data_IF_656373896779
#
_entry.id   IF_656373896779
#
_cell.length_a   1.000
_cell.length_b   1.000
_cell.length_c   1.000
_cell.angle_alpha   90.00
_cell.angle_beta   90.00
_cell.angle_gamma   90.00
#
_symmetry.space_group_name_H-M   'P 1'
#
loop_
_entity.id
_entity.type
_entity.pdbx_description
1 polymer ?
#
# COMPACT_ATOMS: atom_id res chain seq x y z
N UNK A 1 12.97 -4.81 -64.21
CA UNK A 1 12.14 -3.72 -63.41
C UNK A 1 12.72 -2.75 -64.65
N UNK A 2 12.12 -1.53 -64.73
CA UNK A 2 12.84 -0.38 -65.02
C UNK A 2 13.15 0.41 -64.11
N UNK A 3 13.67 0.91 -64.42
CA UNK A 3 14.51 2.12 -63.45
C UNK A 3 13.35 2.81 -62.63
N UNK A 4 12.16 3.54 -63.52
CA UNK A 4 11.21 4.00 -62.30
C UNK A 4 10.26 3.13 -61.77
N UNK A 5 9.78 1.46 -62.07
CA UNK A 5 9.33 0.79 -61.28
C UNK A 5 10.35 0.43 -59.69
N UNK A 6 11.90 0.48 -60.52
CA UNK A 6 12.75 0.11 -58.56
C UNK A 6 12.81 0.85 -57.78
N UNK A 7 12.49 2.49 -58.56
CA UNK A 7 12.55 3.51 -57.24
C UNK A 7 10.96 3.83 -56.75
N UNK A 8 9.70 3.53 -57.57
CA UNK A 8 8.69 3.83 -56.97
C UNK A 8 8.28 2.50 -55.92
N UNK A 9 9.09 1.44 -55.84
CA UNK A 9 9.10 0.65 -54.66
C UNK A 9 10.12 0.33 -53.89
N UNK A 10 11.13 1.24 -53.68
CA UNK A 10 11.91 1.76 -52.76
C UNK A 10 11.21 3.16 -52.22
N UNK A 11 10.66 3.67 -52.52
CA UNK A 11 9.86 5.19 -52.29
C UNK A 11 8.56 4.40 -51.07
N UNK A 12 7.91 3.61 -52.19
CA UNK A 12 6.47 3.09 -50.95
C UNK A 12 7.34 2.47 -49.88
N UNK A 13 8.52 1.74 -49.89
CA UNK A 13 8.83 0.32 -48.87
C UNK A 13 9.39 2.07 -47.94
N UNK A 14 10.13 2.55 -47.90
CA UNK A 14 10.52 3.80 -47.26
C UNK A 14 9.69 4.88 -46.52
N UNK A 15 8.28 5.09 -46.93
CA UNK A 15 7.43 5.75 -46.82
C UNK A 15 6.78 4.55 -45.34
N UNK A 16 6.63 2.84 -45.72
CA UNK A 16 6.14 2.56 -44.62
C UNK A 16 6.46 2.21 -44.05
N UNK A 17 8.23 2.47 -43.77
CA UNK A 17 9.22 1.98 -42.51
C UNK A 17 9.07 3.46 -41.81
N UNK A 18 9.24 4.85 -42.59
CA UNK A 18 8.95 5.83 -41.86
C UNK A 18 7.44 5.74 -40.81
N UNK A 19 6.62 5.14 -41.47
CA UNK A 19 4.87 5.02 -40.67
C UNK A 19 5.34 4.20 -39.77
N UNK A 20 5.95 2.63 -39.83
CA UNK A 20 6.37 1.67 -38.79
C UNK A 20 7.63 1.92 -37.26
N UNK A 21 8.47 2.98 -38.07
CA UNK A 21 9.17 3.58 -36.88
C UNK A 21 8.62 4.65 -36.61
N UNK A 22 8.02 5.61 -37.15
CA UNK A 22 6.60 6.49 -36.17
C UNK A 22 5.58 5.86 -35.23
N UNK A 23 4.91 5.11 -35.65
CA UNK A 23 4.34 4.01 -34.61
C UNK A 23 4.98 3.46 -33.09
N UNK A 24 5.71 2.60 -33.55
CA UNK A 24 6.77 2.26 -32.94
C UNK A 24 7.63 2.87 -31.78
N UNK A 25 8.19 4.13 -32.37
CA UNK A 25 8.24 4.68 -31.44
C UNK A 25 7.32 5.57 -30.15
N UNK A 26 6.03 5.73 -30.98
CA UNK A 26 4.61 6.27 -30.21
C UNK A 26 4.34 5.52 -29.23
N UNK A 27 4.35 4.02 -29.45
CA UNK A 27 4.34 3.32 -28.70
C UNK A 27 5.26 2.53 -27.48
N UNK A 28 6.12 3.07 -27.27
CA UNK A 28 7.50 2.67 -26.54
C UNK A 28 7.27 3.92 -25.88
N UNK A 29 7.14 5.04 -26.16
CA UNK A 29 6.71 6.38 -25.33
C UNK A 29 5.27 6.26 -24.42
N UNK A 30 4.09 5.15 -25.00
CA UNK A 30 2.83 4.68 -24.28
C UNK A 30 3.57 3.46 -23.05
N UNK A 31 4.17 2.50 -23.21
CA UNK A 31 4.76 1.39 -22.75
C UNK A 31 5.44 1.83 -21.50
N UNK A 32 6.32 2.84 -21.73
CA UNK A 32 7.19 3.45 -20.94
C UNK A 32 6.62 4.19 -19.29
N UNK A 33 5.12 4.44 -19.89
CA UNK A 33 4.44 5.67 -19.34
C UNK A 33 3.56 4.50 -18.31
N UNK A 34 3.07 3.63 -18.77
CA UNK A 34 2.45 2.34 -18.07
C UNK A 34 3.39 1.91 -17.28
N UNK A 35 4.64 1.38 -17.49
CA UNK A 35 5.45 0.73 -16.66
C UNK A 35 6.28 1.80 -15.31
N UNK A 36 6.21 3.14 -15.28
CA UNK A 36 6.13 4.71 -14.31
C UNK A 36 4.90 4.20 -13.55
N UNK A 37 3.54 4.32 -14.60
CA UNK A 37 2.35 4.12 -13.54
C UNK A 37 2.12 2.91 -12.60
N UNK A 38 2.63 1.84 -13.23
CA UNK A 38 2.78 0.39 -12.38
C UNK A 38 3.80 0.50 -11.33
N UNK A 39 4.85 1.22 -11.32
CA UNK A 39 5.72 0.70 -10.39
C UNK A 39 5.32 2.06 -9.22
N UNK A 40 4.57 3.50 -9.74
CA UNK A 40 3.87 4.18 -8.51
C UNK A 40 2.57 3.42 -8.26
N UNK A 41 1.98 2.87 -8.80
CA UNK A 41 0.41 1.76 -7.93
C UNK A 41 1.24 1.02 -6.88
N UNK A 42 2.09 -0.19 -7.34
CA UNK A 42 2.90 -0.63 -6.32
C UNK A 42 3.58 -0.52 -5.76
N UNK A 43 4.27 1.13 -5.53
CA UNK A 43 4.84 1.89 -4.11
C UNK A 43 3.28 2.33 -3.13
N UNK A 44 2.73 2.79 -4.26
CA UNK A 44 1.05 3.74 -3.12
C UNK A 44 0.58 2.45 -2.77
N UNK A 45 0.70 1.37 -3.12
CA UNK A 45 -0.63 0.12 -2.84
C UNK A 45 0.89 -0.64 -1.49
N UNK A 46 1.99 -0.65 -1.11
CA UNK A 46 2.71 -0.58 -0.28
C UNK A 46 2.95 -0.15 0.68
N UNK A 47 2.68 1.57 0.91
CA UNK A 47 2.62 2.57 1.34
C UNK A 47 1.11 2.17 2.53
N UNK A 48 0.36 1.80 1.86
CA UNK A 48 -1.40 1.44 2.25
C UNK A 48 -1.25 0.10 2.84
N UNK A 49 -0.74 -0.69 2.75
CA UNK A 49 -0.34 -2.23 3.15
C UNK A 49 0.60 -1.86 4.59
N UNK A 50 1.35 -1.05 4.42
CA UNK A 50 2.83 -1.00 5.36
C UNK A 50 2.17 -0.14 6.90
N UNK A 51 0.82 0.78 6.31
CA UNK A 51 -0.14 1.88 7.27
C UNK A 51 -0.74 0.73 8.39
N UNK A 52 -1.29 -0.02 7.30
CA UNK A 52 -2.31 -1.39 7.84
C UNK A 52 -1.38 -2.19 9.14
N UNK A 53 -0.21 -2.77 8.62
CA UNK A 53 0.57 -3.16 9.59
C UNK A 53 1.14 -2.25 11.38
N UNK A 54 1.48 -1.21 10.53
CA UNK A 54 1.89 -0.18 11.80
C UNK A 54 1.21 0.06 12.19
N UNK A 55 0.15 0.54 11.85
CA UNK A 55 -1.06 1.00 12.78
C UNK A 55 -1.48 -0.29 14.12
N UNK A 56 -1.62 -1.67 13.41
CA UNK A 56 -1.55 -2.81 14.45
C UNK A 56 -0.38 -2.43 15.92
N UNK A 57 0.47 -2.23 15.17
CA UNK A 57 1.51 -1.93 16.48
C UNK A 57 1.85 -0.89 16.98
N UNK A 58 1.26 -0.28 16.54
CA UNK A 58 1.43 1.18 17.55
C UNK A 58 0.29 1.06 18.61
N UNK A 59 -1.16 0.55 17.75
CA UNK A 59 -2.23 -0.05 18.85
C UNK A 59 -1.39 -0.55 20.05
N UNK A 60 -1.11 -1.23 19.85
CA UNK A 60 -0.37 -2.52 20.86
C UNK A 60 0.24 -2.17 21.74
N UNK A 61 1.44 -1.56 21.42
CA UNK A 61 2.58 -0.20 21.74
C UNK A 61 1.82 0.53 22.62
N UNK A 62 0.98 1.51 22.55
CA UNK A 62 0.25 2.19 22.88
C UNK A 62 -1.20 1.59 24.07
N UNK A 63 -1.48 0.73 23.91
CA UNK A 63 -2.33 0.14 24.99
C UNK A 63 -1.40 -0.30 26.15
N UNK A 64 -0.30 -1.53 25.90
CA UNK A 64 0.43 -1.92 26.72
C UNK A 64 1.08 -0.32 27.29
N UNK A 65 1.48 0.50 26.75
CA UNK A 65 2.13 1.63 27.39
C UNK A 65 1.24 2.57 28.46
N UNK A 66 0.09 2.47 27.91
CA UNK A 66 -1.46 3.55 28.85
C UNK A 66 -1.52 2.70 29.73
N UNK A 67 -1.59 0.82 29.74
CA UNK A 67 -1.83 0.07 30.76
C UNK A 67 -1.33 0.01 31.96
N UNK A 68 0.36 0.22 31.94
CA UNK A 68 1.58 0.61 32.35
C UNK A 68 1.84 1.57 33.35
N UNK A 69 1.49 3.02 32.49
CA UNK A 69 1.83 4.04 32.98
C UNK A 69 0.77 5.27 33.30
N UNK A 70 -0.62 4.66 32.78
CA UNK A 70 -2.31 5.56 33.10
C UNK A 70 -1.98 6.70 33.02
N UNK A 71 -1.14 6.85 32.23
CA UNK A 71 -1.11 8.22 31.39
C UNK A 71 -2.65 8.51 30.20
N UNK A 72 -3.12 9.31 30.14
CA UNK A 72 -4.54 8.76 29.72
C UNK A 72 -4.21 9.74 28.27
N UNK A 73 -3.11 10.11 27.71
CA UNK A 73 -2.89 10.67 26.44
C UNK A 73 -2.40 9.06 25.32
N UNK A 74 -1.58 8.21 25.90
CA UNK A 74 -1.58 7.07 25.13
C UNK A 74 -2.87 6.42 25.06
N UNK A 75 -4.27 6.62 25.35
CA UNK A 75 -5.85 5.68 25.76
C UNK A 75 -5.87 6.58 24.43
N UNK A 76 -5.53 8.11 24.58
CA UNK A 76 -6.55 8.80 23.82
C UNK A 76 -5.52 8.49 22.20
N UNK A 77 -4.40 8.53 22.01
CA UNK A 77 -3.84 8.18 21.17
C UNK A 77 -3.91 6.92 19.99
N UNK A 78 -4.07 5.62 21.20
CA UNK A 78 -4.86 4.15 20.87
C UNK A 78 -5.99 4.31 20.16
N UNK A 79 -6.96 5.04 20.69
CA UNK A 79 -8.26 5.86 19.93
C UNK A 79 -8.29 6.46 18.66
N UNK A 80 -7.34 7.38 18.74
CA UNK A 80 -7.59 8.06 17.17
C UNK A 80 -6.75 7.48 16.14
N UNK A 81 -6.09 6.39 16.85
CA UNK A 81 -5.53 5.68 15.72
C UNK A 81 -6.92 4.37 15.06
N UNK A 82 -8.00 3.90 15.56
CA UNK A 82 -8.82 3.45 15.36
C UNK A 82 -9.98 4.13 14.55
N UNK A 83 -10.21 5.40 15.08
CA UNK A 83 -10.94 6.53 14.53
C UNK A 83 -10.29 6.88 13.51
N UNK A 84 -9.14 6.88 13.15
CA UNK A 84 -8.67 7.65 11.51
C UNK A 84 -8.59 5.60 10.91
N UNK A 85 -8.20 4.77 11.11
CA UNK A 85 -8.48 3.75 10.61
C UNK A 85 -9.50 3.01 9.88
N UNK A 86 -10.93 3.92 10.68
CA UNK A 86 -12.33 3.86 10.56
C UNK A 86 -12.76 5.06 9.42
N UNK A 87 -11.85 6.32 9.70
CA UNK A 87 -12.65 7.00 8.69
C UNK A 87 -13.24 7.95 9.42
N UNK A 88 -13.02 8.13 10.83
CA UNK A 88 -13.99 9.01 11.52
C UNK A 88 -13.19 10.06 12.22
N UNK A 89 -11.99 10.19 11.70
CA UNK A 89 -10.79 10.77 12.22
C UNK A 89 -9.89 11.17 11.14
N UNK A 90 -9.35 12.67 10.71
CA UNK A 90 -8.99 12.86 9.58
C UNK A 90 -7.48 11.83 9.18
N UNK A 91 -6.90 11.37 8.63
CA UNK A 91 -5.76 10.65 8.39
C UNK A 91 -4.74 11.73 8.32
N UNK A 92 -3.55 12.10 9.05
CA UNK A 92 -2.21 12.76 8.65
C UNK A 92 -1.93 12.69 7.43
N UNK A 93 -1.49 13.87 6.67
CA UNK A 93 -0.42 14.00 5.60
C UNK A 93 0.67 12.78 5.94
N UNK A 94 1.11 12.36 4.02
CA UNK A 94 2.29 11.84 4.53
C UNK A 94 2.31 10.57 5.33
N UNK A 95 1.46 9.82 5.92
CA UNK A 95 1.17 9.35 7.19
C UNK A 95 2.34 7.53 7.33
N UNK A 96 2.41 7.40 6.10
CA UNK A 96 3.81 6.67 6.17
C UNK A 96 4.62 7.26 7.05
N UNK A 97 4.90 7.98 7.18
CA UNK A 97 6.33 9.00 7.70
C UNK A 97 5.90 8.64 9.30
N UNK A 98 6.71 8.84 10.35
CA UNK A 98 6.92 8.61 11.50
C UNK A 98 6.47 9.62 12.40
N UNK A 99 4.86 9.03 12.73
CA UNK A 99 3.98 10.37 13.62
C UNK A 99 3.92 10.17 14.74
N UNK A 100 3.05 8.58 15.44
CA UNK A 100 2.79 8.27 16.71
C UNK A 100 4.18 8.84 17.59
N UNK A 101 5.38 8.35 17.20
CA UNK A 101 6.57 8.22 18.30
C UNK A 101 6.70 9.81 18.85
N UNK A 102 6.48 11.09 17.86
CA UNK A 102 6.57 12.66 18.20
C UNK A 102 5.02 12.66 18.82
N UNK A 103 4.14 12.63 18.51
CA UNK A 103 2.92 12.50 19.44
C UNK A 103 2.93 12.10 20.95
N UNK A 104 3.83 10.98 21.22
CA UNK A 104 3.65 10.32 22.06
C UNK A 104 5.11 11.07 23.09
N UNK A 105 6.16 12.03 22.26
CA UNK A 105 7.40 12.65 22.78
C UNK A 105 6.03 13.90 23.41
N UNK A 106 4.84 14.07 23.36
CA UNK A 106 4.47 15.69 23.43
C UNK A 106 4.45 16.39 22.79
N UNK A 107 5.12 16.56 21.09
CA UNK A 107 5.02 16.93 20.12
C UNK A 107 3.44 17.16 19.56
N UNK A 108 3.37 18.43 18.94
CA UNK A 108 2.38 18.76 18.17
C UNK A 108 2.21 17.87 16.82
N UNK A 109 0.70 18.00 16.44
CA UNK A 109 0.62 17.21 15.11
C UNK A 109 1.57 17.30 14.10
N UNK A 110 2.49 16.42 13.83
CA UNK A 110 3.58 16.86 13.04
C UNK A 110 3.55 16.76 11.86
N UNK A 111 2.23 16.32 11.08
CA UNK A 111 1.47 16.80 10.08
C UNK A 111 0.44 17.29 9.74
N UNK A 112 -0.34 17.93 9.06
CA UNK A 112 -1.69 18.45 8.94
C UNK A 112 -2.54 17.01 8.50
N UNK A 113 -3.93 17.66 9.13
CA UNK A 113 -4.90 16.33 8.66
C UNK A 113 -5.27 16.68 7.13
N UNK A 114 -5.34 15.28 6.87
CA UNK A 114 -5.40 14.66 5.42
C UNK A 114 -7.03 14.96 4.84
N UNK A 115 -7.50 13.66 4.58
CA UNK A 115 -9.26 12.73 4.20
C UNK A 115 -9.15 12.18 5.39
N UNK A 116 -10.71 12.62 5.57
CA UNK A 116 -11.34 11.45 6.53
C UNK A 116 -11.76 10.35 5.82
N UNK A 117 -11.26 8.92 5.41
CA UNK A 117 -11.42 8.40 4.66
C UNK A 117 -11.19 6.62 5.53
N UNK A 118 -11.89 5.57 5.52
CA UNK A 118 -11.42 4.45 5.98
C UNK A 118 -10.14 3.68 5.07
N UNK A 119 -9.07 3.15 5.35
CA UNK A 119 -8.01 2.50 5.45
C UNK A 119 -8.62 1.53 4.31
N UNK A 120 -9.59 1.00 4.46
CA UNK A 120 -9.74 -0.62 3.79
C UNK A 120 -10.55 0.45 2.39
N UNK A 121 -11.20 1.61 2.22
CA UNK A 121 -11.39 2.62 1.08
C UNK A 121 -10.60 3.06 0.61
N UNK A 122 -9.31 3.78 1.28
CA UNK A 122 -8.38 3.85 0.68
C UNK A 122 -7.75 2.38 -0.59
N UNK A 123 -7.50 1.21 0.29
CA UNK A 123 -7.18 0.06 -0.62
C UNK A 123 -7.37 -0.40 -1.94
N UNK A 124 -9.37 -0.05 -1.81
CA UNK A 124 -10.34 -0.04 -2.86
C UNK A 124 -10.13 1.11 -4.02
N UNK A 125 -9.84 2.09 -4.01
CA UNK A 125 -9.47 3.09 -4.74
C UNK A 125 -8.20 2.66 -5.46
N UNK A 126 -7.37 2.05 -4.48
CA UNK A 126 -6.14 1.84 -5.12
C UNK A 126 -5.81 0.30 -6.05
N UNK A 127 -7.21 -0.02 -6.36
CA UNK A 127 -7.29 -1.23 -7.15
C UNK A 127 -7.17 -2.30 -6.55
N UNK A 128 -7.12 -2.76 -5.47
CA UNK A 128 -6.31 -4.05 -4.54
C UNK A 128 -8.09 -5.25 -5.33
N UNK A 129 -7.20 -6.18 -5.53
CA UNK A 129 -8.56 -7.37 -5.85
C UNK A 129 -9.20 -7.84 -4.57
N UNK A 130 -9.93 -8.59 -4.99
CA UNK A 130 -10.97 -9.73 -3.98
C UNK A 130 -10.56 -9.99 -3.04
N UNK A 131 -9.24 -10.98 -3.50
CA UNK A 131 -8.70 -12.20 -3.10
C UNK A 131 -7.43 -11.29 -1.94
N UNK A 132 -6.92 -10.45 -2.18
CA UNK A 132 -5.99 -9.47 -1.41
C UNK A 132 -7.16 -8.81 -0.53
N UNK A 133 -8.35 -8.02 -0.79
CA UNK A 133 -9.10 -8.11 0.23
C UNK A 133 -9.86 -8.50 1.25
N UNK A 134 -10.20 -10.17 0.98
CA UNK A 134 -10.84 -10.99 1.61
C UNK A 134 -9.33 -11.11 3.35
N UNK A 135 -8.39 -11.43 2.78
CA UNK A 135 -7.00 -11.06 3.83
C UNK A 135 -7.04 -9.56 4.72
N UNK A 136 -7.22 -8.58 4.03
CA UNK A 136 -7.33 -7.64 4.77
C UNK A 136 -8.84 -7.69 6.07
N UNK A 137 -10.12 -8.01 5.20
CA UNK A 137 -11.05 -8.33 6.24
C UNK A 137 -11.07 -9.29 7.25
N UNK A 138 -10.24 -10.18 6.85
CA UNK A 138 -9.79 -11.23 7.90
C UNK A 138 -8.69 -10.84 9.09
N UNK A 139 -7.45 -9.76 8.37
CA UNK A 139 -7.16 -9.12 9.55
C UNK A 139 -7.56 -7.71 10.87
N UNK A 140 -8.55 -7.67 9.43
CA UNK A 140 -9.74 -6.90 10.56
C UNK A 140 -10.35 -7.76 11.91
N UNK A 141 -10.93 -8.45 11.17
CA UNK A 141 -11.83 -9.39 12.40
C UNK A 141 -11.17 -9.83 13.24
N UNK A 142 -10.01 -10.52 13.21
CA UNK A 142 -8.84 -10.78 14.21
C UNK A 142 -8.60 -9.63 15.39
N UNK A 143 -8.39 -8.62 14.02
CA UNK A 143 -7.75 -7.17 15.01
C UNK A 143 -8.67 -6.92 15.84
N UNK A 144 -10.26 -7.01 15.80
CA UNK A 144 -11.40 -6.39 16.64
C UNK A 144 -11.48 -7.45 17.77
N UNK A 145 -10.74 -8.22 17.58
CA UNK A 145 -11.08 -9.49 19.42
C UNK A 145 -9.92 -9.07 20.23
N UNK A 146 -8.59 -8.58 19.34
CA UNK A 146 -7.40 -8.10 20.05
C UNK A 146 -7.91 -6.46 20.81
N UNK A 147 -8.38 -5.71 19.66
CA UNK A 147 -8.94 -4.12 20.51
C UNK A 147 -10.00 -4.53 21.61
N UNK A 148 -10.73 -5.42 21.84
CA UNK A 148 -11.84 -5.73 22.70
C UNK A 148 -10.67 -6.21 24.19
N UNK A 149 -10.06 -7.25 23.98
CA UNK A 149 -8.95 -7.40 24.99
C UNK A 149 -8.17 -6.40 25.47
N UNK A 150 -7.77 -5.38 24.85
CA UNK A 150 -7.39 -4.02 25.33
C UNK A 150 -8.01 -2.97 25.45
N UNK A 151 -9.23 -3.17 25.39
CA UNK A 151 -10.30 -1.98 25.74
C UNK A 151 -10.52 -2.96 27.18
N UNK A 152 -11.06 -3.97 27.44
CA UNK A 152 -10.97 -4.26 28.55
C UNK A 152 -9.59 -4.19 29.95
N UNK A 153 -8.35 -4.48 29.19
CA UNK A 153 -7.42 -3.90 30.36
C UNK A 153 -7.19 -2.73 30.52
N UNK A 154 -7.72 -1.53 29.06
CA UNK A 154 -7.75 0.06 29.44
C UNK A 154 -8.84 -0.08 30.62
N UNK A 155 -10.02 -0.22 30.47
CA UNK A 155 -10.99 -0.62 31.77
C UNK A 155 -10.81 -0.65 32.99
N UNK A 156 -10.06 -2.14 32.93
CA UNK A 156 -9.40 -2.13 35.14
C UNK A 156 -8.53 -1.22 35.27
N UNK A 157 -7.67 -0.68 34.63
CA UNK A 157 -7.11 0.51 34.80
C UNK A 157 -7.95 2.20 35.24
N UNK A 158 -9.03 2.02 34.71
CA UNK A 158 -10.02 3.01 35.43
C UNK A 158 -10.82 2.64 35.97
N UNK A 159 -10.94 1.51 36.58
CA UNK A 159 -12.02 1.38 37.90
C UNK A 159 -13.11 0.84 36.95
N UNK A 160 -13.19 0.08 35.85
CA UNK A 160 -14.48 -0.74 35.23
C UNK A 160 -14.25 -1.83 34.85
N UNK A 161 -15.27 -2.53 34.93
CA UNK A 161 -15.31 -3.96 33.96
C UNK A 161 -15.27 -3.79 32.55
N UNK A 162 -15.13 -5.15 32.18
CA UNK A 162 -15.05 -5.15 30.47
C UNK A 162 -16.41 -4.82 29.69
N UNK A 163 -17.24 -4.47 30.20
CA UNK A 163 -18.40 -3.73 29.98
C UNK A 163 -18.67 -1.89 29.94
N UNK A 164 -17.57 -1.41 30.48
CA UNK A 164 -17.26 0.14 30.99
C UNK A 164 -17.97 0.38 32.45
N UNK A 165 -18.53 -0.39 33.20
CA UNK A 165 -19.54 -0.01 34.39
C UNK A 165 -18.28 -0.57 35.51
N UNK A 166 -18.61 0.82 36.43
CA UNK A 166 -17.78 0.81 37.47
C UNK A 166 -17.75 -0.49 38.64
N UNK A 167 -16.22 -0.46 39.05
CA UNK A 167 -16.37 -1.72 40.03
C UNK A 167 -15.80 -1.49 41.26
N UNK A 168 -15.54 -1.96 42.44
CA UNK A 168 -15.25 -1.32 43.87
C UNK A 168 -13.71 -0.47 43.71
N UNK A 169 -12.54 -0.99 42.73
CA UNK A 169 -11.42 -0.60 42.64
C UNK A 169 -10.73 -0.88 41.59
N UNK A 170 -9.92 -0.02 40.65
CA UNK A 170 -9.09 -0.51 39.70
C UNK A 170 -8.50 -1.84 40.06
N UNK A 171 -8.10 -2.69 38.67
CA UNK A 171 -7.24 -3.89 38.84
C UNK A 171 -6.02 -3.98 38.05
N UNK A 172 -5.11 -3.01 38.15
CA UNK A 172 -4.23 -2.97 37.52
C UNK A 172 -3.44 -4.06 37.33
N UNK A 173 -3.37 -5.36 38.18
CA UNK A 173 -2.62 -6.33 38.16
C UNK A 173 -3.44 -7.08 36.80
N UNK A 174 -4.47 -7.52 37.13
CA UNK A 174 -5.24 -7.79 35.96
C UNK A 174 -4.98 -7.46 34.61
N UNK A 175 -4.95 -5.77 34.73
CA UNK A 175 -4.82 -5.21 33.30
C UNK A 175 -3.62 -5.45 32.68
N UNK A 176 -2.36 -5.73 33.34
CA UNK A 176 -1.11 -5.51 32.83
C UNK A 176 -0.87 -7.32 32.66
N UNK A 177 -1.87 -7.97 33.13
CA UNK A 177 -1.81 -9.33 32.91
C UNK A 177 -2.45 -9.75 31.33
N UNK A 178 -3.55 -9.44 31.47
CA UNK A 178 -4.32 -8.91 29.82
C UNK A 178 -3.52 -8.94 28.62
N UNK A 179 -2.55 -8.05 28.98
CA UNK A 179 -1.48 -7.16 27.44
C UNK A 179 -0.53 -8.09 27.55
N UNK A 180 -0.25 -8.84 28.42
CA UNK A 180 1.09 -9.49 28.40
C UNK A 180 0.76 -10.70 28.39
N UNK A 181 -0.39 -11.46 28.59
CA UNK A 181 -0.69 -12.97 27.82
C UNK A 181 -0.11 -13.75 27.23
N UNK A 182 0.01 -14.94 27.10
CA UNK A 182 -0.25 -15.92 26.05
C UNK A 182 -1.32 -15.75 24.86
N UNK A 183 -2.11 -15.52 25.16
CA UNK A 183 -4.07 -14.88 24.51
C UNK A 183 -3.57 -13.57 23.50
N UNK A 184 -2.80 -12.82 24.32
CA UNK A 184 -2.83 -11.42 23.88
C UNK A 184 -1.34 -11.96 22.23
N UNK A 185 -0.37 -12.68 22.69
CA UNK A 185 0.68 -12.91 21.51
C UNK A 185 -0.42 -13.71 20.40
N UNK A 186 -1.16 -14.51 20.73
CA UNK A 186 -1.95 -15.60 20.07
C UNK A 186 -2.61 -15.07 18.88
N UNK A 187 -3.43 -13.68 19.87
CA UNK A 187 -4.14 -12.54 18.70
C UNK A 187 -3.22 -11.80 18.15
N UNK A 188 -2.14 -11.69 18.37
CA UNK A 188 -0.97 -10.71 17.68
C UNK A 188 -0.96 -11.42 16.39
N UNK A 189 -0.46 -12.45 16.52
CA UNK A 189 0.01 -13.69 15.47
C UNK A 189 -0.60 -14.03 14.32
N UNK A 190 -2.43 -14.23 14.71
CA UNK A 190 -3.37 -14.18 13.89
C UNK A 190 -3.79 -13.27 13.41
N UNK A 191 -3.63 -12.04 13.73
CA UNK A 191 -3.91 -10.46 13.19
C UNK A 191 -2.58 -10.44 11.94
N UNK A 192 -1.49 -10.75 12.34
CA UNK A 192 -0.32 -10.64 11.51
C UNK A 192 -0.32 -11.49 10.11
N UNK A 193 -0.40 -13.04 10.66
CA UNK A 193 -0.78 -14.24 9.13
C UNK A 193 -1.21 -13.34 8.56
N UNK A 194 -2.70 -13.00 8.58
CA UNK A 194 -3.33 -12.79 7.44
C UNK A 194 -2.63 -11.63 6.42
N UNK A 195 -2.30 -10.67 7.08
CA UNK A 195 -1.58 -9.87 6.67
C UNK A 195 -0.04 -9.57 6.03
N UNK A 196 0.52 -11.07 6.63
CA UNK A 196 1.48 -11.22 5.63
C UNK A 196 1.23 -12.19 4.56
N UNK A 197 -0.20 -13.09 4.33
CA UNK A 197 -0.14 -13.74 3.11
C UNK A 197 -0.86 -12.33 2.48
N UNK A 198 -1.67 -11.64 2.86
CA UNK A 198 -1.69 -10.48 1.96
C UNK A 198 -0.31 -9.93 1.21
N UNK A 199 0.36 -9.48 2.05
CA UNK A 199 1.55 -8.97 1.11
C UNK A 199 2.33 -9.34 -0.08
N UNK A 200 2.08 -11.30 0.16
CA UNK A 200 2.70 -11.82 -0.60
C UNK A 200 1.96 -11.63 -1.58
N UNK A 201 0.30 -11.79 -1.99
CA UNK A 201 -0.47 -11.51 -2.95
C UNK A 201 -0.49 -10.28 -3.63
N UNK A 202 -0.19 -9.16 -2.75
CA UNK A 202 0.20 -7.61 -3.23
C UNK A 202 1.77 -7.63 -4.03
N UNK A 203 2.82 -8.55 -3.24
CA UNK A 203 4.16 -8.04 -4.23
C UNK A 203 4.20 -9.23 -5.33
N UNK A 204 3.73 -10.12 -5.46
CA UNK A 204 3.45 -11.27 -6.62
C UNK A 204 2.30 -10.19 -7.64
N UNK A 205 1.32 -9.87 -7.82
CA UNK A 205 0.84 -9.18 -8.53
C UNK A 205 1.32 -8.21 -8.72
N UNK A 206 1.81 -7.05 -8.03
CA UNK A 206 2.11 -6.27 -8.73
C UNK A 206 3.55 -6.18 -9.21
N UNK A 207 4.36 -6.93 -9.18
CA UNK A 207 5.55 -7.57 -9.61
C UNK A 207 5.17 -7.95 -11.16
N UNK A 208 4.25 -9.00 -11.47
CA UNK A 208 3.87 -9.02 -12.58
C UNK A 208 3.36 -8.00 -13.31
N UNK A 209 2.54 -7.44 -12.60
CA UNK A 209 2.18 -6.11 -13.29
C UNK A 209 3.47 -5.15 -13.71
N UNK A 210 4.23 -5.06 -12.93
CA UNK A 210 5.39 -3.94 -13.22
C UNK A 210 6.79 -4.79 -14.51
N UNK A 211 6.32 -6.17 -14.75
CA UNK A 211 7.29 -6.54 -15.34
C UNK A 211 6.82 -6.97 -16.70
N UNK A 212 5.54 -6.95 -16.81
CA UNK A 212 4.93 -6.97 -18.05
C UNK A 212 5.21 -5.58 -18.55
N UNK A 213 4.70 -4.47 -17.93
CA UNK A 213 4.88 -3.15 -18.63
C UNK A 213 5.82 -2.81 -18.85
N UNK A 214 7.39 -3.17 -18.24
CA UNK A 214 8.55 -3.10 -18.56
C UNK A 214 9.15 -4.10 -19.75
N UNK A 215 8.63 -5.25 -19.99
CA UNK A 215 9.23 -6.18 -21.14
C UNK A 215 8.16 -5.68 -22.18
N UNK A 216 6.75 -5.03 -22.55
CA UNK A 216 6.09 -4.13 -23.62
C UNK A 216 6.74 -3.26 -23.86
N UNK A 217 7.46 -2.46 -22.75
CA UNK A 217 8.43 -1.15 -22.97
C UNK A 217 9.62 -1.69 -23.69
N UNK A 218 10.49 -3.00 -23.91
CA UNK A 218 11.24 -3.36 -24.22
C UNK A 218 11.05 -3.68 -25.73
N UNK A 219 9.89 -4.59 -26.34
CA UNK A 219 9.33 -5.08 -27.26
C UNK A 219 9.46 -3.68 -27.81
N UNK A 220 8.64 -2.78 -27.75
CA UNK A 220 8.51 -1.76 -28.94
C UNK A 220 9.95 -0.95 -28.92
N UNK A 221 11.03 -1.10 -27.99
CA UNK A 221 12.36 -0.44 -28.20
C UNK A 221 12.85 -1.42 -29.24
N UNK A 222 12.85 -2.60 -29.26
CA UNK A 222 13.85 -3.37 -30.03
C UNK A 222 12.98 -3.32 -30.99
N UNK A 223 11.54 -2.67 -31.64
CA UNK A 223 11.22 -2.57 -32.50
C UNK A 223 11.24 -1.87 -33.37
N UNK A 224 11.27 -0.08 -32.83
CA UNK A 224 11.77 0.61 -33.17
C UNK A 224 13.16 0.88 -33.83
N UNK A 225 14.68 -0.03 -32.91
CA UNK A 225 15.91 0.02 -33.49
C UNK A 225 15.45 -1.00 -34.92
N UNK A 226 14.51 -1.80 -34.94
CA UNK A 226 14.38 -2.62 -36.14
C UNK A 226 14.11 -1.97 -37.13
N UNK A 227 13.22 -1.03 -37.06
CA UNK A 227 12.79 -0.17 -37.63
C UNK A 227 13.83 1.21 -38.14
N UNK A 228 14.56 1.40 -37.88
CA UNK A 228 15.83 2.32 -38.08
C UNK A 228 16.26 1.66 -38.99
N UNK A 229 16.80 0.47 -38.34
CA UNK A 229 18.13 -0.49 -39.17
C UNK A 229 17.43 -0.61 -40.98
N UNK A 230 16.21 -1.18 -40.33
CA UNK A 230 15.66 -0.80 -42.31
C UNK A 230 15.81 -0.12 -42.94
N UNK A 231 14.73 1.11 -42.21
CA UNK A 231 15.13 2.67 -43.08
C UNK A 231 16.60 3.02 -43.53
N UNK A 232 17.80 3.02 -42.87
CA UNK A 232 19.20 2.79 -43.38
C UNK A 232 19.38 2.23 -44.24
N UNK A 233 18.84 0.76 -44.71
CA UNK A 233 18.98 -0.10 -45.45
C UNK A 233 18.28 0.68 -47.16
N UNK A 234 17.04 0.41 -46.63
CA UNK A 234 16.12 1.45 -47.81
C UNK A 234 17.27 2.74 -48.29
N UNK A 235 17.93 3.58 -47.64
CA UNK A 235 18.32 4.51 -48.13
C UNK A 235 19.50 4.38 -48.47
N UNK A 236 20.43 2.99 -47.96
CA UNK A 236 21.81 3.00 -48.89
C UNK A 236 21.68 2.31 -50.09
N UNK A 237 20.34 1.97 -50.40
CA UNK A 237 20.29 0.87 -51.64
C UNK A 237 19.08 2.08 -52.42
N UNK A 238 18.92 3.32 -52.21
CA UNK A 238 18.57 4.56 -53.63
C UNK A 238 19.98 5.01 -53.60
N UNK A 239 21.45 4.89 -53.26
CA UNK A 239 22.46 5.69 -53.60
C UNK A 239 23.10 4.83 -54.43
#
# INVERSE_FOLDING_TARGET
MSISQSFNVLAITGAVVVVALGTSLYMTKLAKVEAIDAANGRYNSMLLADELRQSSDDLTRLGRTYVVTRDPDYKRQYMDILAIRNGTKPRPQDYNRIYWDFVAAGNDQPRPPGRSVPLLQLMREAGYTDAEFAKLEEAKANSDGLVALEVEAMNLVEGKDRNGNPIAEPDYGRAIQLVHSPEYHRFKANIMKPVDDFMVLLEDRTEAAAVAAENKSDMYFYSTIFWSVMLTGVFISMA
#
